data_IF_354797125617
#
_entry.id   IF_354797125617
#
_cell.length_a   1.000
_cell.length_b   1.000
_cell.length_c   1.000
_cell.angle_alpha   90.00
_cell.angle_beta   90.00
_cell.angle_gamma   90.00
#
_symmetry.space_group_name_H-M   'P 1'
#
loop_
_entity.id
_entity.type
_entity.pdbx_description
1 polymer ?
#
# COMPACT_ATOMS: atom_id res chain seq x y z
N UNK A 1 -20.54 10.73 39.11
CA UNK A 1 -19.81 11.28 38.21
C UNK A 1 -18.32 10.08 37.72
N UNK A 2 -17.78 9.05 38.56
CA UNK A 2 -17.08 8.08 37.96
C UNK A 2 -17.72 7.24 37.08
N UNK A 3 -19.21 7.02 37.02
CA UNK A 3 -19.50 6.01 36.22
C UNK A 3 -20.24 6.47 34.86
N UNK A 4 -20.55 8.15 34.63
CA UNK A 4 -20.10 9.00 33.41
C UNK A 4 -18.85 8.69 32.79
N UNK A 5 -18.03 8.95 33.50
CA UNK A 5 -16.78 8.93 33.12
C UNK A 5 -16.58 7.46 32.34
N UNK A 6 -16.72 6.41 33.10
CA UNK A 6 -16.50 5.09 32.41
C UNK A 6 -17.24 5.18 31.16
N UNK A 7 -18.53 5.28 31.01
CA UNK A 7 -19.73 5.45 29.99
C UNK A 7 -18.65 6.03 28.45
N UNK A 8 -18.32 7.62 28.99
CA UNK A 8 -17.31 8.20 27.99
C UNK A 8 -16.63 7.56 27.22
N UNK A 9 -15.47 6.34 28.38
CA UNK A 9 -14.15 6.12 28.27
C UNK A 9 -14.76 5.02 27.16
N UNK A 10 -15.52 4.19 27.18
CA UNK A 10 -16.46 3.27 26.28
C UNK A 10 -16.60 3.54 25.38
N UNK A 11 -17.47 4.92 25.20
CA UNK A 11 -17.76 5.46 23.72
C UNK A 11 -16.79 5.96 22.89
N UNK A 12 -15.55 6.32 23.36
CA UNK A 12 -14.54 6.62 22.96
C UNK A 12 -13.82 5.60 21.94
N UNK A 13 -13.73 4.24 22.97
CA UNK A 13 -13.14 3.16 22.57
C UNK A 13 -13.64 2.48 20.92
N UNK A 14 -15.20 3.27 20.71
CA UNK A 14 -15.74 2.23 19.52
C UNK A 14 -15.50 3.31 18.32
N UNK A 15 -14.98 4.59 18.84
CA UNK A 15 -14.38 5.51 17.28
C UNK A 15 -12.63 4.76 16.51
N UNK A 16 -12.18 3.88 17.29
CA UNK A 16 -10.86 3.57 16.73
C UNK A 16 -11.04 3.20 15.97
N UNK A 17 -12.17 2.37 15.56
CA UNK A 17 -12.40 0.78 14.26
C UNK A 17 -12.69 1.72 13.10
N UNK A 18 -12.30 2.91 13.21
CA UNK A 18 -12.78 3.49 11.83
C UNK A 18 -10.96 3.53 11.04
N UNK A 19 -10.11 2.82 11.31
CA UNK A 19 -9.07 2.90 10.26
C UNK A 19 -9.07 1.36 9.83
N UNK A 20 -9.35 1.69 8.38
CA UNK A 20 -9.35 0.35 7.48
C UNK A 20 -7.99 0.48 7.02
N UNK A 21 -7.25 -0.63 7.37
CA UNK A 21 -6.18 -0.49 6.38
C UNK A 21 -5.89 -0.88 5.34
N UNK A 22 -5.67 -0.11 3.93
CA UNK A 22 -5.61 0.32 2.71
C UNK A 22 -4.82 -1.29 2.14
N UNK A 23 -5.26 -2.03 1.64
CA UNK A 23 -4.11 -2.76 0.77
C UNK A 23 -4.54 -2.99 -0.68
N UNK A 24 -3.57 -3.82 -1.30
CA UNK A 24 -3.73 -3.40 -2.68
C UNK A 24 -4.81 -4.62 -3.33
N UNK A 25 -5.69 -5.25 -2.38
CA UNK A 25 -6.94 -5.96 -2.88
C UNK A 25 -8.04 -4.94 -3.25
N UNK A 26 -8.05 -3.84 -2.36
CA UNK A 26 -8.81 -2.52 -3.04
C UNK A 26 -8.79 -2.20 -4.36
N UNK A 27 -7.86 -1.84 -4.64
CA UNK A 27 -7.24 -1.39 -6.14
C UNK A 27 -7.13 -2.40 -7.24
N UNK A 28 -7.40 -3.99 -6.92
CA UNK A 28 -6.48 -4.61 -8.07
C UNK A 28 -8.52 -5.57 -8.01
N UNK A 29 -8.24 -6.43 -9.19
CA UNK A 29 -9.56 -7.61 -9.32
C UNK A 29 -8.97 -8.61 -8.56
N UNK A 30 -9.95 -9.16 -8.09
CA UNK A 30 -9.76 -10.62 -7.08
C UNK A 30 -9.90 -12.04 -7.58
N UNK A 31 -10.44 -11.79 -9.21
CA UNK A 31 -10.73 -13.14 -9.85
C UNK A 31 -9.62 -13.61 -11.16
N UNK A 32 -8.49 -12.70 -10.78
CA UNK A 32 -7.09 -12.62 -11.09
C UNK A 32 -5.97 -13.39 -10.64
N UNK A 33 -5.32 -14.17 -11.14
CA UNK A 33 -3.55 -14.65 -10.45
C UNK A 33 -2.56 -14.08 -10.94
N UNK A 34 -2.06 -13.66 -9.91
CA UNK A 34 -0.55 -12.64 -10.17
C UNK A 34 0.32 -13.54 -9.71
N UNK A 35 1.42 -12.75 -10.65
CA UNK A 35 2.59 -13.98 -10.83
C UNK A 35 3.91 -13.32 -9.71
N UNK A 36 3.74 -14.22 -8.51
CA UNK A 36 4.73 -14.33 -7.05
C UNK A 36 5.86 -13.55 -7.86
N UNK A 37 6.77 -14.05 -8.84
CA UNK A 37 8.11 -13.81 -9.01
C UNK A 37 7.86 -11.81 -9.18
N UNK A 38 7.23 -11.13 -9.11
CA UNK A 38 7.20 -9.82 -9.54
C UNK A 38 7.11 -8.94 -8.22
N UNK A 39 7.59 -8.03 -8.28
CA UNK A 39 7.97 -7.74 -7.02
C UNK A 39 6.65 -6.44 -6.30
N UNK A 40 5.72 -6.73 -5.54
CA UNK A 40 4.74 -5.22 -4.97
C UNK A 40 5.61 -3.84 -4.64
N UNK A 41 4.73 -2.92 -4.85
CA UNK A 41 5.21 -1.88 -4.10
C UNK A 41 5.23 -1.82 -3.42
N UNK A 42 4.73 -2.13 -2.23
CA UNK A 42 5.41 -2.34 -0.74
C UNK A 42 6.74 -3.20 -0.28
N UNK A 43 7.12 -3.89 -1.15
CA UNK A 43 7.90 -4.60 -0.99
C UNK A 43 9.77 -3.69 -1.46
N UNK A 44 9.25 -3.09 -2.70
CA UNK A 44 10.49 -2.46 -2.85
C UNK A 44 10.41 -0.48 -2.69
N UNK A 45 9.81 -0.29 -1.86
CA UNK A 45 9.60 1.23 -1.80
C UNK A 45 8.73 1.68 -0.13
N UNK A 46 8.12 0.72 0.59
CA UNK A 46 8.80 0.21 2.13
C UNK A 46 6.87 0.54 2.92
N UNK A 47 6.45 1.19 1.67
CA UNK A 47 4.75 1.34 2.10
C UNK A 47 3.68 1.15 1.06
N UNK A 48 2.43 0.92 1.67
CA UNK A 48 1.07 0.88 0.91
C UNK A 48 0.94 1.70 0.19
N UNK A 49 0.25 1.41 -1.46
CA UNK A 49 -0.51 2.49 -1.77
C UNK A 49 -1.51 3.21 -1.49
N UNK A 50 -1.31 4.46 -1.44
CA UNK A 50 -2.09 5.91 -0.46
C UNK A 50 -1.74 5.88 0.61
N UNK A 51 -0.91 5.48 1.56
CA UNK A 51 -0.21 5.29 2.79
C UNK A 51 0.51 7.03 2.78
N UNK A 52 1.20 6.67 1.71
CA UNK A 52 2.39 8.18 1.87
C UNK A 52 2.76 8.46 0.02
N UNK A 53 3.07 9.27 -0.36
CA UNK A 53 3.63 10.25 -1.64
C UNK A 53 4.80 9.16 -1.59
N UNK A 54 5.26 8.83 -2.93
CA UNK A 54 6.28 8.01 -3.35
C UNK A 54 7.02 8.96 -4.11
N UNK A 55 8.44 9.21 -3.76
CA UNK A 55 9.58 9.94 -3.85
C UNK A 55 9.88 9.54 -5.75
N UNK A 56 10.48 10.72 -6.42
CA UNK A 56 10.72 10.14 -7.92
C UNK A 56 12.03 9.32 -7.63
N UNK A 57 12.90 8.94 -6.50
CA UNK A 57 13.90 8.13 -6.88
C UNK A 57 13.31 6.32 -6.58
N UNK A 58 12.34 6.37 -5.63
CA UNK A 58 11.66 5.05 -5.30
C UNK A 58 10.87 4.48 -6.46
N UNK A 59 10.41 5.65 -6.97
CA UNK A 59 9.70 5.07 -8.21
C UNK A 59 10.35 4.79 -9.35
N UNK A 60 11.07 5.67 -9.86
CA UNK A 60 12.30 4.89 -10.45
C UNK A 60 12.61 3.82 -10.49
N UNK A 61 13.74 3.08 -8.95
CA UNK A 61 13.72 2.49 -8.66
C UNK A 61 12.83 1.07 -8.60
N UNK A 62 11.28 1.37 -8.25
CA UNK A 62 10.93 0.50 -8.71
C UNK A 62 10.55 0.17 -9.90
N UNK A 63 10.02 0.80 -11.12
CA UNK A 63 9.77 0.85 -12.48
C UNK A 63 11.19 -0.10 -13.18
N UNK A 64 12.16 0.10 -12.43
CA UNK A 64 13.33 -0.21 -12.86
C UNK A 64 13.40 -1.88 -12.62
N UNK A 65 12.97 -2.30 -11.07
CA UNK A 65 13.18 -3.05 -10.37
C UNK A 65 11.58 -4.54 -11.31
N UNK A 66 10.54 -3.77 -11.70
CA UNK A 66 9.80 -4.35 -12.64
C UNK A 66 10.32 -4.67 -14.05
N UNK A 67 11.22 -3.72 -14.90
CA UNK A 67 11.71 -4.28 -15.53
C UNK A 67 12.55 -5.14 -15.85
N UNK A 68 13.59 -5.45 -14.66
CA UNK A 68 14.24 -6.82 -14.34
C UNK A 68 13.96 -7.93 -14.63
N UNK A 69 12.51 -8.08 -13.49
CA UNK A 69 11.27 -8.69 -13.46
C UNK A 69 10.48 -9.40 -13.97
N UNK A 70 9.83 -8.42 -15.44
CA UNK A 70 9.09 -8.40 -16.17
C UNK A 70 9.03 -8.64 -17.47
N UNK A 71 9.40 -9.32 -18.24
CA UNK A 71 9.35 -9.43 -19.97
C UNK A 71 8.09 -8.36 -20.62
N UNK A 72 7.43 -7.49 -20.15
CA UNK A 72 6.39 -6.84 -20.45
C UNK A 72 6.67 -5.45 -20.19
N UNK A 73 8.12 -4.66 -19.42
CA UNK A 73 8.23 -3.90 -19.27
C UNK A 73 9.78 -3.73 -19.97
N UNK A 74 9.49 -2.42 -20.61
CA UNK A 74 11.42 -1.71 -21.13
C UNK A 74 11.61 -0.49 -20.90
N UNK A 75 12.73 -0.53 -20.18
CA UNK A 75 13.14 1.15 -20.10
C UNK A 75 14.22 1.38 -21.26
N UNK A 76 14.28 2.64 -22.00
CA UNK A 76 15.23 3.11 -22.86
C UNK A 76 16.05 4.86 -22.51
N UNK A 77 17.01 4.25 -22.41
CA UNK A 77 17.76 6.19 -21.83
C UNK A 77 17.84 6.68 -23.54
N UNK A 78 17.48 8.26 -23.36
CA UNK A 78 17.26 8.78 -24.49
C UNK A 78 18.16 10.07 -24.46
N UNK A 79 19.40 10.51 -23.31
CA UNK A 79 20.28 11.17 -23.14
C UNK A 79 19.79 12.38 -22.75
#
# INVERSE_FOLDING_TARGET
MKKVLLILILLISYCVSAQKSIDLNYYLPQNVTYDENIPTPKEVIGHEVGEWHVTHDKLMFYMQTLAKKSDRITIETRG
#
